data_IF_447183195108
#
_entry.id   IF_447183195108
#
_cell.length_a   1.000
_cell.length_b   1.000
_cell.length_c   1.000
_cell.angle_alpha   90.00
_cell.angle_beta   90.00
_cell.angle_gamma   90.00
#
_symmetry.space_group_name_H-M   'P 1'
#
loop_
_entity.id
_entity.type
_entity.pdbx_description
1 polymer ?
#
# COMPACT_ATOMS: atom_id res chain seq x y z
N UNK A 1 23.32 -31.92 -1.51
CA UNK A 1 21.72 -31.61 -1.81
C UNK A 1 20.80 -32.61 -1.68
N UNK A 2 19.69 -32.62 -1.45
CA UNK A 2 18.71 -33.00 -2.09
C UNK A 2 18.37 -32.74 -3.13
N UNK A 3 18.32 -33.16 -4.41
CA UNK A 3 17.17 -33.03 -5.48
C UNK A 3 15.87 -32.97 -5.24
N UNK A 4 15.28 -31.36 -4.87
CA UNK A 4 13.74 -31.04 -4.28
C UNK A 4 13.01 -31.51 -5.97
N UNK A 5 11.68 -32.76 -5.41
CA UNK A 5 10.83 -33.43 -6.32
C UNK A 5 9.36 -32.78 -6.34
N UNK A 6 9.64 -31.36 -6.59
CA UNK A 6 8.36 -30.28 -6.75
C UNK A 6 8.65 -30.42 -8.65
N UNK A 7 7.39 -30.20 -9.06
CA UNK A 7 7.44 -30.00 -10.26
C UNK A 7 7.74 -28.54 -10.72
N UNK A 8 8.91 -28.35 -11.29
CA UNK A 8 9.22 -26.99 -11.68
C UNK A 8 8.94 -26.69 -12.96
N UNK A 9 8.02 -27.34 -13.48
CA UNK A 9 7.27 -26.83 -15.01
C UNK A 9 6.21 -26.11 -14.84
N UNK A 10 5.96 -25.97 -13.45
CA UNK A 10 4.84 -24.86 -12.63
C UNK A 10 5.78 -23.67 -12.96
N UNK A 11 5.35 -22.78 -13.58
CA UNK A 11 6.15 -21.09 -13.65
C UNK A 11 6.02 -20.48 -12.37
N UNK A 12 5.11 -20.87 -11.15
CA UNK A 12 4.72 -20.23 -10.17
C UNK A 12 5.57 -21.07 -8.98
N UNK A 13 5.85 -22.15 -9.06
CA UNK A 13 6.62 -23.03 -8.18
C UNK A 13 8.17 -22.95 -8.49
N UNK A 14 8.45 -22.70 -9.79
CA UNK A 14 9.87 -22.48 -10.28
C UNK A 14 10.24 -21.67 -9.93
N UNK A 15 9.46 -20.31 -9.41
CA UNK A 15 9.71 -19.02 -9.15
C UNK A 15 10.04 -18.80 -7.56
N UNK A 16 9.25 -19.91 -7.15
CA UNK A 16 9.41 -20.15 -5.66
C UNK A 16 10.31 -20.47 -5.07
N UNK A 17 10.97 -21.39 -6.12
CA UNK A 17 12.79 -22.29 -5.62
C UNK A 17 13.91 -21.10 -6.47
N UNK A 18 13.34 -20.38 -7.10
CA UNK A 18 14.33 -19.46 -8.05
C UNK A 18 14.67 -18.48 -6.83
N UNK A 19 13.80 -17.48 -6.18
CA UNK A 19 13.65 -16.83 -5.01
C UNK A 19 13.94 -17.52 -3.71
N UNK A 20 13.45 -18.49 -3.07
CA UNK A 20 13.93 -18.95 -2.26
C UNK A 20 15.83 -19.74 -2.02
N UNK A 21 15.95 -20.08 -3.19
CA UNK A 21 17.37 -20.59 -2.98
C UNK A 21 18.46 -19.68 -3.15
N UNK A 22 17.88 -18.56 -3.53
CA UNK A 22 19.11 -17.48 -3.86
C UNK A 22 18.65 -16.32 -2.57
N UNK A 23 18.00 -15.82 -1.66
CA UNK A 23 17.54 -14.86 -1.02
C UNK A 23 17.09 -15.10 0.65
N UNK A 24 16.65 -16.61 0.65
CA UNK A 24 16.23 -16.81 1.52
C UNK A 24 16.08 -17.12 2.86
N UNK A 25 17.20 -18.19 2.87
CA UNK A 25 17.95 -19.14 3.49
C UNK A 25 17.03 -19.92 4.59
N UNK A 26 16.35 -20.94 3.53
CA UNK A 26 15.22 -21.98 3.76
C UNK A 26 15.14 -22.76 4.76
N UNK A 27 15.92 -22.37 6.00
CA UNK A 27 15.77 -23.10 7.16
C UNK A 27 15.24 -22.25 8.30
N UNK A 28 14.61 -20.95 8.16
CA UNK A 28 14.05 -19.96 9.61
C UNK A 28 12.69 -19.99 9.34
N UNK A 29 12.18 -20.00 10.61
CA UNK A 29 10.62 -19.86 10.40
C UNK A 29 10.28 -18.25 10.11
N UNK A 30 11.66 -17.36 10.13
CA UNK A 30 11.32 -15.57 9.51
C UNK A 30 11.38 -15.97 8.39
N UNK A 31 11.96 -16.70 7.49
CA UNK A 31 12.01 -16.94 5.59
C UNK A 31 10.81 -17.23 5.62
N UNK A 32 10.26 -18.64 6.32
CA UNK A 32 9.00 -19.04 5.81
C UNK A 32 7.87 -18.06 6.10
N UNK A 33 7.50 -17.05 7.16
CA UNK A 33 6.47 -16.38 7.39
C UNK A 33 7.22 -15.11 6.44
N UNK A 34 7.75 -14.63 5.83
CA UNK A 34 7.92 -13.87 4.93
C UNK A 34 7.22 -13.78 3.84
N UNK A 35 7.66 -15.82 3.50
CA UNK A 35 7.31 -16.16 1.97
C UNK A 35 5.34 -16.80 2.41
N UNK A 36 4.98 -16.80 3.44
CA UNK A 36 3.70 -16.74 3.39
C UNK A 36 2.74 -15.48 3.02
N UNK A 37 3.50 -14.07 3.89
CA UNK A 37 2.79 -12.81 3.72
C UNK A 37 3.16 -12.44 2.23
N UNK A 38 4.33 -12.69 1.46
CA UNK A 38 4.38 -12.26 0.33
C UNK A 38 4.02 -13.31 -0.10
N UNK A 39 3.22 -14.29 -0.95
CA UNK A 39 2.59 -15.09 -1.44
C UNK A 39 1.09 -14.85 -1.14
N UNK A 40 0.76 -14.45 0.04
CA UNK A 40 -0.78 -14.18 0.34
C UNK A 40 -0.50 -12.19 -0.10
N UNK A 41 0.30 -11.77 -0.05
CA UNK A 41 -0.33 -10.33 -0.66
C UNK A 41 -0.33 -10.11 -2.17
N UNK A 42 0.58 -11.46 -2.70
CA UNK A 42 0.77 -11.13 -4.16
C UNK A 42 -0.59 -11.80 -4.60
N UNK A 43 -1.13 -12.70 -3.90
CA UNK A 43 -2.48 -13.42 -4.23
C UNK A 43 -3.50 -12.36 -4.26
N UNK A 44 -3.60 -11.50 -3.24
CA UNK A 44 -4.51 -9.93 -2.32
C UNK A 44 -4.34 -9.35 -3.82
N UNK A 45 -3.52 -9.03 -4.11
CA UNK A 45 -2.92 -7.88 -5.38
C UNK A 45 -3.91 -7.97 -6.79
N UNK A 46 -3.94 -9.03 -7.67
CA UNK A 46 -4.80 -9.66 -8.52
C UNK A 46 -6.09 -9.04 -8.22
N UNK A 47 -6.72 -9.03 -7.07
CA UNK A 47 -8.16 -9.46 -6.72
C UNK A 47 -8.56 -8.14 -5.91
N UNK A 48 -7.70 -7.20 -6.12
CA UNK A 48 -7.33 -5.87 -5.33
C UNK A 48 -7.96 -5.14 -6.83
N UNK A 49 -6.95 -5.24 -7.86
CA UNK A 49 -6.94 -4.68 -9.04
C UNK A 49 -8.49 -5.10 -10.21
N UNK A 50 -8.97 -6.05 -9.80
CA UNK A 50 -10.23 -6.17 -10.49
C UNK A 50 -11.53 -5.61 -9.34
N UNK A 51 -11.02 -4.62 -8.20
CA UNK A 51 -11.79 -3.98 -7.80
C UNK A 51 -12.90 -4.95 -7.28
N UNK A 52 -12.77 -6.33 -7.19
CA UNK A 52 -14.05 -7.48 -6.71
C UNK A 52 -13.82 -8.42 -5.95
N UNK A 53 -13.89 -7.79 -4.67
CA UNK A 53 -14.14 -9.14 -3.78
C UNK A 53 -15.25 -9.58 -3.74
N UNK A 54 -16.56 -8.22 -3.66
CA UNK A 54 -17.83 -8.53 -3.61
C UNK A 54 -18.02 -9.41 -4.76
N UNK A 55 -17.60 -10.00 -6.21
CA UNK A 55 -17.70 -10.54 -7.03
C UNK A 55 -16.49 -11.67 -7.15
N UNK A 56 -15.64 -12.14 -5.97
CA UNK A 56 -15.10 -13.24 -5.50
C UNK A 56 -16.16 -14.29 -6.06
N UNK A 57 -17.15 -14.27 -5.87
CA UNK A 57 -18.42 -15.18 -5.74
C UNK A 57 -18.75 -14.92 -7.44
N UNK A 58 -19.21 -14.39 -7.66
CA UNK A 58 -19.97 -14.15 -8.98
C UNK A 58 -18.60 -14.68 -9.94
N UNK A 59 -16.93 -14.06 -10.13
CA UNK A 59 -16.12 -14.64 -10.65
C UNK A 59 -15.88 -16.11 -10.44
N UNK A 60 -16.10 -16.63 -9.27
CA UNK A 60 -16.16 -17.99 -9.43
C UNK A 60 -17.45 -18.48 -10.21
N UNK A 61 -18.27 -18.44 -9.35
CA UNK A 61 -19.43 -18.75 -10.49
C UNK A 61 -19.53 -18.61 -12.08
N UNK A 62 -18.45 -17.85 -12.74
CA UNK A 62 -18.51 -17.67 -13.68
C UNK A 62 -17.37 -18.80 -14.15
N UNK A 63 -16.33 -18.86 -13.41
CA UNK A 63 -15.29 -19.87 -13.67
C UNK A 63 -15.79 -21.55 -13.40
N UNK A 64 -16.43 -21.32 -12.80
CA UNK A 64 -17.22 -22.82 -12.72
C UNK A 64 -18.03 -23.13 -13.64
N UNK A 65 -19.14 -21.85 -13.91
CA UNK A 65 -19.76 -22.56 -15.38
C UNK A 65 -19.00 -22.35 -16.54
N UNK A 66 -17.61 -22.31 -16.52
CA UNK A 66 -16.12 -22.28 -17.81
C UNK A 66 -15.90 -23.51 -17.31
N UNK A 67 -15.84 -24.72 -16.62
CA UNK A 67 -15.03 -25.51 -16.25
C UNK A 67 -13.78 -25.39 -15.79
N UNK A 68 -13.51 -23.93 -15.34
CA UNK A 68 -12.30 -23.37 -14.70
C UNK A 68 -12.05 -23.36 -13.24
N UNK A 69 -10.59 -24.51 -13.04
CA UNK A 69 -10.08 -23.85 -11.54
C UNK A 69 -10.67 -22.26 -10.70
N UNK A 70 -11.07 -22.45 -9.49
CA UNK A 70 -11.25 -21.00 -9.15
C UNK A 70 -9.92 -20.79 -8.19
N UNK A 71 -9.18 -19.55 -8.30
CA UNK A 71 -8.34 -19.57 -7.56
C UNK A 71 -8.53 -18.62 -5.79
N UNK A 72 -7.98 -19.16 -5.28
CA UNK A 72 -7.76 -18.52 -3.88
C UNK A 72 -7.43 -17.19 -3.94
N UNK A 73 -8.40 -16.59 -3.34
CA UNK A 73 -9.42 -16.80 -2.26
C UNK A 73 -10.60 -16.83 -3.13
N UNK A 74 -11.18 -17.18 -2.55
CA UNK A 74 -12.55 -17.93 -3.27
C UNK A 74 -13.99 -17.21 -2.29
N UNK A 75 -13.56 -16.62 -0.73
CA UNK A 75 -14.45 -15.72 -0.11
C UNK A 75 -13.48 -15.36 0.96
N UNK A 76 -14.11 -13.14 1.20
CA UNK A 76 -13.59 -13.00 2.41
C UNK A 76 -13.21 -14.13 3.37
N UNK A 77 -13.97 -14.92 3.61
CA UNK A 77 -13.18 -16.07 5.23
C UNK A 77 -12.40 -16.67 4.76
N UNK A 78 -12.04 -17.16 3.37
CA UNK A 78 -10.93 -17.65 3.21
C UNK A 78 -8.96 -16.80 3.29
N UNK A 79 -9.16 -15.77 3.22
CA UNK A 79 -8.50 -14.89 3.64
C UNK A 79 -8.31 -14.65 5.10
N UNK A 80 -9.12 -14.83 6.24
CA UNK A 80 -9.56 -14.55 7.65
C UNK A 80 -9.99 -15.87 7.98
N UNK A 81 -9.82 -16.85 8.02
CA UNK A 81 -10.50 -18.13 8.20
C UNK A 81 -10.79 -18.18 9.69
N UNK A 82 -10.40 -17.93 10.56
CA UNK A 82 -10.48 -17.66 12.12
C UNK A 82 -11.16 -16.22 12.68
N UNK A 83 -11.71 -15.35 11.35
CA UNK A 83 -12.40 -14.46 11.64
C UNK A 83 -11.42 -13.52 11.93
N UNK A 84 -11.66 -11.85 12.15
CA UNK A 84 -10.94 -10.87 12.03
C UNK A 84 -9.82 -10.73 12.95
N UNK A 85 -10.57 -10.44 14.24
CA UNK A 85 -9.71 -10.55 15.16
C UNK A 85 -8.56 -11.50 15.52
N UNK A 86 -9.28 -12.53 15.77
CA UNK A 86 -8.04 -13.87 15.59
C UNK A 86 -6.87 -13.91 14.49
N UNK A 87 -7.46 -13.46 13.47
CA UNK A 87 -6.62 -13.11 12.54
C UNK A 87 -5.26 -12.30 12.53
N UNK A 88 -5.61 -11.11 12.81
CA UNK A 88 -5.28 -9.68 13.43
C UNK A 88 -4.31 -10.09 14.05
N UNK A 89 -4.76 -10.64 14.92
CA UNK A 89 -3.93 -10.88 16.30
C UNK A 89 -2.65 -12.09 16.05
N UNK A 90 -3.03 -12.99 15.16
CA UNK A 90 -1.85 -14.13 14.57
C UNK A 90 -0.64 -13.32 13.68
N UNK A 91 -1.30 -12.34 12.83
CA UNK A 91 -0.15 -11.77 12.25
C UNK A 91 0.42 -10.72 12.67
N UNK A 92 -0.10 -10.27 13.57
CA UNK A 92 0.62 -9.33 14.67
C UNK A 92 1.88 -10.38 15.14
N UNK A 93 1.05 -11.63 16.07
CA UNK A 93 2.49 -12.58 16.64
C UNK A 93 3.55 -12.49 15.60
N UNK A 94 3.02 -13.37 14.52
CA UNK A 94 3.97 -13.25 13.72
C UNK A 94 5.14 -12.16 13.08
N UNK A 95 4.40 -11.21 12.62
CA UNK A 95 5.20 -9.56 12.81
C UNK A 95 6.11 -9.77 13.85
N UNK A 96 6.04 -9.87 15.08
CA UNK A 96 7.11 -10.33 15.99
C UNK A 96 8.48 -10.63 16.00
N UNK A 97 7.89 -11.96 15.51
CA UNK A 97 8.85 -13.24 15.58
C UNK A 97 9.84 -12.92 14.02
N UNK A 98 9.00 -11.89 13.20
CA UNK A 98 9.51 -12.08 11.55
C UNK A 98 10.25 -10.98 11.73
N UNK A 99 11.69 -10.33 10.86
CA UNK A 99 12.09 -9.84 10.83
C UNK A 99 11.86 -8.24 10.39
N UNK A 100 11.53 -6.97 10.41
CA UNK A 100 11.19 -5.57 10.19
C UNK A 100 11.34 -5.75 8.40
N UNK A 101 10.19 -6.36 7.65
CA UNK A 101 9.70 -6.18 6.43
C UNK A 101 8.84 -5.35 5.51
N UNK A 102 8.72 -4.46 4.73
CA UNK A 102 7.77 -3.69 3.87
C UNK A 102 6.73 -4.68 3.55
N UNK A 103 7.11 -5.99 3.32
CA UNK A 103 6.06 -6.84 2.43
C UNK A 103 4.85 -7.04 3.90
N UNK A 104 5.19 -7.01 4.99
CA UNK A 104 4.18 -7.36 5.95
C UNK A 104 3.42 -5.48 6.08
N UNK A 105 3.54 -4.97 5.98
CA UNK A 105 3.04 -3.38 5.58
C UNK A 105 2.01 -3.54 3.68
N UNK A 106 2.42 -4.29 3.39
CA UNK A 106 1.81 -4.33 1.49
C UNK A 106 0.47 -5.55 2.38
N UNK A 107 1.24 -6.35 2.93
CA UNK A 107 -0.04 -7.68 3.45
C UNK A 107 -1.08 -7.05 4.00
N UNK A 108 -0.86 -6.24 5.28
CA UNK A 108 -1.96 -5.44 6.05
C UNK A 108 -2.56 -4.22 5.29
N UNK A 109 -2.02 -3.80 4.51
CA UNK A 109 -3.28 -2.40 3.30
C UNK A 109 -3.52 -3.35 2.23
N UNK A 110 -3.53 -4.56 1.94
CA UNK A 110 -4.46 -5.47 1.32
C UNK A 110 -5.27 -5.69 2.38
N UNK A 111 -5.07 -6.53 3.35
CA UNK A 111 -6.61 -6.56 4.62
C UNK A 111 -7.22 -5.65 5.11
N UNK A 112 -7.10 -4.60 5.18
CA UNK A 112 -7.41 -3.47 5.29
C UNK A 112 -8.46 -3.26 3.91
N UNK A 113 -7.87 -2.68 2.64
CA UNK A 113 -8.57 -2.75 1.63
C UNK A 113 -9.88 -4.05 1.74
N UNK A 114 -9.51 -5.28 2.04
CA UNK A 114 -10.33 -6.04 1.82
C UNK A 114 -11.75 -5.99 2.23
N UNK A 115 -11.11 -5.89 3.97
CA UNK A 115 -12.26 -5.77 4.80
C UNK A 115 -12.92 -4.69 5.50
N UNK A 116 -11.81 -3.52 5.05
CA UNK A 116 -12.31 -2.17 5.79
C UNK A 116 -12.02 -2.05 6.81
N UNK A 117 -13.63 -1.64 7.69
CA UNK A 117 -13.80 -0.81 8.71
C UNK A 117 -13.61 -2.01 9.82
N UNK A 118 -13.41 -3.48 9.41
CA UNK A 118 -13.75 -5.00 10.42
C UNK A 118 -12.44 -5.18 10.96
N UNK A 119 -11.42 -4.66 10.25
CA UNK A 119 -10.17 -5.05 10.72
C UNK A 119 -9.83 -3.86 11.29
N UNK A 120 -9.84 -2.43 11.41
CA UNK A 120 -10.14 -1.23 11.97
C UNK A 120 -9.56 -1.38 13.94
N UNK A 121 -10.66 -1.64 14.49
CA UNK A 121 -10.23 -1.67 15.98
C UNK A 121 -9.66 -3.11 16.38
N UNK A 122 -9.67 -4.17 14.93
CA UNK A 122 -8.45 -5.39 15.87
C UNK A 122 -7.27 -4.59 15.42
N UNK A 123 -6.83 -4.03 14.49
CA UNK A 123 -5.09 -2.93 14.45
C UNK A 123 -5.18 -2.18 15.81
N UNK A 124 -6.26 -1.83 15.94
CA UNK A 124 -5.97 -0.36 16.89
C UNK A 124 -5.90 -0.61 18.27
N UNK A 125 -6.21 -1.98 18.61
CA UNK A 125 -6.56 -3.14 20.00
C UNK A 125 -5.18 -3.68 19.95
N UNK A 126 -4.55 -4.04 19.08
CA UNK A 126 -3.07 -4.51 18.73
C UNK A 126 -1.98 -3.80 19.87
N UNK A 127 -1.20 -4.48 20.91
CA UNK A 127 -0.28 -3.87 21.76
C UNK A 127 1.03 -3.50 21.08
N UNK A 128 0.92 -3.95 19.63
CA UNK A 128 2.71 -3.95 18.85
C UNK A 128 2.38 -3.85 17.23
N UNK A 129 1.16 -3.35 16.86
CA UNK A 129 0.60 -3.23 15.32
C UNK A 129 1.00 -1.74 15.37
N UNK A 130 0.72 -0.80 15.81
CA UNK A 130 0.56 0.38 15.65
C UNK A 130 1.98 0.70 15.28
N UNK A 131 3.27 0.73 16.66
CA UNK A 131 4.32 1.18 16.57
C UNK A 131 5.34 0.42 15.44
N UNK A 132 4.82 -0.99 15.30
CA UNK A 132 5.51 -1.54 14.51
C UNK A 132 5.04 -1.18 12.89
N UNK A 133 4.40 -0.48 12.02
CA UNK A 133 3.90 -0.23 11.15
C UNK A 133 4.83 0.95 10.90
N UNK A 134 5.12 2.08 12.09
CA UNK A 134 6.10 2.86 11.83
C UNK A 134 6.91 2.27 11.33
N UNK A 135 7.87 1.63 12.45
CA UNK A 135 8.93 1.06 12.66
C UNK A 135 9.51 0.40 11.53
N UNK A 136 8.77 -0.15 10.75
CA UNK A 136 9.01 -1.12 9.33
C UNK A 136 8.32 0.29 8.44
N UNK A 137 7.75 1.27 8.42
CA UNK A 137 7.45 2.32 7.12
C UNK A 137 8.98 3.39 7.34
N UNK A 138 9.58 3.69 8.04
CA UNK A 138 10.14 4.30 8.34
C UNK A 138 11.83 3.49 7.36
N UNK A 139 11.59 2.19 7.38
CA UNK A 139 13.01 1.37 7.03
C UNK A 139 13.55 2.21 5.90
N UNK A 140 12.77 2.02 4.84
CA UNK A 140 13.12 2.14 3.34
C UNK A 140 13.31 3.65 3.00
N UNK A 141 13.16 4.89 3.93
CA UNK A 141 13.27 6.23 4.19
C UNK A 141 14.57 6.46 4.88
N UNK A 142 15.10 5.84 5.46
CA UNK A 142 16.34 6.03 6.11
C UNK A 142 17.44 5.19 5.51
N UNK A 143 17.15 4.63 4.98
CA UNK A 143 17.95 3.00 4.21
C UNK A 143 18.34 4.23 3.14
N UNK A 144 16.96 5.52 2.23
CA UNK A 144 17.25 6.26 1.20
C UNK A 144 18.47 7.40 1.71
N UNK A 145 17.73 8.10 3.09
CA UNK A 145 18.71 8.88 3.46
C UNK A 145 20.48 8.77 3.83
N UNK A 146 20.53 7.56 4.24
CA UNK A 146 22.29 6.92 4.34
C UNK A 146 22.78 7.33 3.69
N UNK A 147 22.07 6.14 2.07
CA UNK A 147 22.70 5.97 0.85
C UNK A 147 23.36 6.96 0.04
N UNK A 148 22.72 8.11 0.44
CA UNK A 148 22.87 9.77 -0.50
C UNK A 148 23.20 9.35 -2.18
N UNK A 149 23.08 8.28 -2.74
CA UNK A 149 23.21 8.05 -4.12
C UNK A 149 22.49 7.11 -4.29
N UNK A 150 21.01 6.65 -5.16
CA UNK A 150 20.83 5.71 -5.65
C UNK A 150 21.24 4.87 -6.98
N UNK A 151 21.72 3.84 -7.39
CA UNK A 151 21.93 2.85 -8.37
C UNK A 151 20.44 3.04 -9.21
N UNK A 152 20.30 2.68 -10.42
CA UNK A 152 19.06 2.74 -10.84
C UNK A 152 18.87 1.05 -10.56
N UNK A 153 19.76 0.68 -10.55
CA UNK A 153 19.21 -1.24 -9.65
C UNK A 153 18.15 -1.09 -8.20
N UNK A 154 18.06 -0.17 -7.57
CA UNK A 154 17.33 -0.21 -6.26
C UNK A 154 15.69 0.01 -6.83
N UNK A 155 15.13 -0.87 -7.73
CA UNK A 155 13.93 -1.59 -7.86
C UNK A 155 13.04 -1.63 -6.49
N UNK A 156 13.96 -2.53 -5.61
CA UNK A 156 13.47 -3.60 -4.06
C UNK A 156 12.89 -2.22 -3.24
N UNK A 157 14.08 -1.08 -3.26
CA UNK A 157 13.66 0.46 -2.29
C UNK A 157 12.22 0.66 -2.95
N UNK A 158 12.32 0.82 -4.20
CA UNK A 158 11.53 1.56 -4.44
C UNK A 158 9.55 0.70 -4.31
N UNK A 159 9.88 -0.79 -4.53
CA UNK A 159 8.75 -1.67 -4.46
C UNK A 159 8.91 -1.83 -2.99
N UNK A 160 9.44 -1.45 -1.89
CA UNK A 160 9.24 -1.30 -0.70
C UNK A 160 8.62 0.15 -0.01
N UNK A 161 9.01 1.03 -1.03
CA UNK A 161 8.49 3.00 -0.25
C UNK A 161 7.13 2.62 -1.06
N UNK A 162 6.78 2.27 -2.01
CA UNK A 162 5.52 1.74 -3.03
C UNK A 162 4.54 0.65 -1.63
N UNK A 163 5.09 0.05 -1.11
CA UNK A 163 4.15 -1.15 -0.32
C UNK A 163 3.54 0.16 1.32
N UNK A 164 4.62 1.00 1.58
CA UNK A 164 4.47 1.64 2.82
C UNK A 164 3.69 3.07 2.24
N UNK A 165 3.48 3.31 1.26
CA UNK A 165 2.33 4.21 0.70
C UNK A 165 1.29 3.56 0.68
N UNK A 166 0.89 2.17 -0.14
CA UNK A 166 -0.15 1.65 0.04
C UNK A 166 -1.11 1.51 1.20
N UNK A 167 -0.08 1.02 2.51
CA UNK A 167 -0.75 1.20 3.55
C UNK A 167 -1.27 2.63 4.49
N UNK A 168 -0.23 3.68 3.92
CA UNK A 168 -0.70 4.70 4.46
C UNK A 168 -2.09 5.35 3.81
N UNK A 169 -1.81 5.12 3.00
CA UNK A 169 -3.23 5.34 1.54
C UNK A 169 -4.83 4.51 2.30
N UNK A 170 -4.39 3.71 2.77
CA UNK A 170 -5.53 2.39 3.25
C UNK A 170 -5.71 3.07 4.83
N UNK A 171 -4.58 3.54 5.91
CA UNK A 171 -4.93 4.05 7.16
C UNK A 171 -6.09 5.01 6.70
N UNK A 172 -5.63 6.09 6.20
CA UNK A 172 -5.93 7.39 5.29
C UNK A 172 -7.27 7.94 5.05
N UNK A 173 -7.63 6.70 4.31
CA UNK A 173 -9.22 6.42 3.73
C UNK A 173 -10.03 5.59 4.71
N UNK A 174 -9.77 4.63 5.11
CA UNK A 174 -10.46 3.57 6.36
C UNK A 174 -10.78 3.96 7.63
N UNK A 175 -9.14 4.92 8.19
CA UNK A 175 -9.54 5.46 9.55
C UNK A 175 -9.84 6.46 9.50
N UNK A 176 -11.38 6.99 10.45
CA UNK A 176 -11.79 8.27 10.83
C UNK A 176 -10.67 8.63 11.46
N UNK A 177 -10.87 10.47 12.08
CA UNK A 177 -10.13 11.22 13.12
C UNK A 177 -9.88 10.27 14.12
N UNK A 178 -10.99 9.49 14.93
CA UNK A 178 -10.55 9.36 16.48
C UNK A 178 -9.67 8.06 16.28
N UNK A 179 -10.33 7.13 15.03
CA UNK A 179 -9.64 5.69 15.00
C UNK A 179 -8.33 6.38 14.81
N UNK A 180 -7.59 7.25 13.84
CA UNK A 180 -6.22 7.56 13.71
C UNK A 180 -5.50 8.18 15.24
N UNK A 181 -6.03 8.64 15.97
CA UNK A 181 -5.40 9.42 16.78
C UNK A 181 -5.38 8.18 17.73
N UNK A 182 -6.39 7.44 18.26
CA UNK A 182 -5.47 6.04 18.89
C UNK A 182 -4.48 5.73 17.84
N UNK A 183 -4.27 5.49 16.64
CA UNK A 183 -3.62 5.00 16.38
C UNK A 183 -1.94 5.53 16.75
N UNK A 184 -1.79 6.56 16.27
CA UNK A 184 -0.62 7.45 16.44
C UNK A 184 -0.49 7.78 17.57
N UNK A 185 -1.41 7.83 18.66
CA UNK A 185 -1.30 7.55 20.64
C UNK A 185 -0.32 6.55 20.69
N UNK A 186 -0.92 4.96 20.37
CA UNK A 186 -0.31 3.55 20.50
C UNK A 186 1.10 3.49 20.21
N UNK A 187 1.29 4.18 18.60
CA UNK A 187 2.51 4.16 17.73
C UNK A 187 3.65 4.81 18.68
N UNK A 188 2.97 5.97 19.48
CA UNK A 188 3.83 7.24 20.25
C UNK A 188 4.06 6.36 21.52
N UNK A 189 3.21 5.35 22.21
CA UNK A 189 3.71 5.28 23.33
C UNK A 189 4.86 3.89 23.05
N UNK A 190 4.87 3.28 21.91
CA UNK A 190 5.50 2.40 22.17
C UNK A 190 6.87 2.61 21.72
N UNK A 191 7.63 4.23 21.37
CA UNK A 191 8.70 4.54 20.68
C UNK A 191 9.27 5.67 21.83
N UNK A 192 7.75 6.52 22.22
CA UNK A 192 8.40 7.72 23.61
C UNK A 192 9.12 7.56 24.43
N UNK A 193 9.95 6.66 25.21
CA UNK A 193 11.21 6.43 25.78
C UNK A 193 12.23 6.90 24.66
N UNK A 194 11.99 7.04 23.52
CA UNK A 194 13.50 7.55 23.05
C UNK A 194 13.00 8.35 21.90
N UNK A 195 12.57 8.28 21.12
CA UNK A 195 12.00 9.10 20.10
C UNK A 195 10.46 9.54 20.44
N UNK A 196 9.87 10.84 20.56
CA UNK A 196 8.16 10.99 20.99
C UNK A 196 7.65 11.60 20.14
N UNK A 197 8.48 11.93 18.86
CA UNK A 197 8.44 13.16 17.40
C UNK A 197 8.00 11.76 16.53
N UNK A 198 8.41 10.26 16.85
CA UNK A 198 8.51 9.10 15.63
C UNK A 198 7.05 8.47 15.24
N UNK A 199 6.78 9.03 14.12
CA UNK A 199 5.33 8.30 14.09
C UNK A 199 5.09 8.64 12.24
N UNK A 200 4.32 7.74 11.72
CA UNK A 200 3.60 8.41 10.25
C UNK A 200 3.64 9.42 9.38
N UNK A 201 3.23 10.19 10.37
CA UNK A 201 3.18 11.79 10.26
C UNK A 201 5.03 12.57 10.41
N UNK A 202 5.85 12.25 10.69
CA UNK A 202 7.08 12.37 11.07
C UNK A 202 7.68 11.61 9.35
N UNK A 203 7.76 10.42 9.12
CA UNK A 203 8.77 9.84 8.32
C UNK A 203 7.38 10.31 7.02
N UNK A 204 6.32 10.87 6.84
CA UNK A 204 6.18 11.53 5.52
C UNK A 204 6.45 12.59 5.41
N UNK A 205 7.07 13.67 6.30
CA UNK A 205 7.67 15.16 6.27
C UNK A 205 9.35 14.56 5.98
N UNK A 206 10.26 13.50 6.13
CA UNK A 206 11.38 13.38 6.77
C UNK A 206 11.58 12.73 5.30
N UNK A 207 10.59 11.95 5.06
CA UNK A 207 10.88 11.22 3.29
C UNK A 207 10.84 12.48 2.25
N UNK A 208 9.69 13.89 2.37
CA UNK A 208 9.92 14.83 1.31
C UNK A 208 11.00 15.68 1.65
N UNK A 209 11.89 15.34 2.38
CA UNK A 209 12.95 16.10 2.14
C UNK A 209 14.43 15.50 1.31
N UNK A 210 14.39 14.39 1.39
CA UNK A 210 14.76 13.11 0.97
C UNK A 210 14.66 13.23 -0.67
N UNK A 211 13.43 12.95 -0.97
CA UNK A 211 12.51 12.71 -2.56
C UNK A 211 13.20 13.80 -3.63
N UNK A 212 13.26 15.07 -3.47
CA UNK A 212 13.42 16.06 -4.02
C UNK A 212 14.82 15.91 -4.77
N UNK A 213 15.81 15.69 -3.41
CA UNK A 213 17.27 15.33 -4.12
C UNK A 213 17.49 14.42 -4.58
N UNK A 214 17.02 13.05 -4.62
CA UNK A 214 16.68 12.01 -5.21
C UNK A 214 16.60 12.01 -7.01
N UNK A 215 15.45 12.74 -6.91
CA UNK A 215 15.18 12.98 -8.15
C UNK A 215 15.97 13.84 -9.04
N UNK A 216 16.75 14.76 -8.38
CA UNK A 216 17.99 15.10 -8.91
C UNK A 216 18.87 14.67 -9.67
N UNK A 217 19.31 13.43 -9.02
CA UNK A 217 20.58 12.72 -9.38
C UNK A 217 20.03 11.46 -10.60
N UNK A 218 18.69 11.53 -10.91
CA UNK A 218 18.08 10.55 -11.91
C UNK A 218 18.48 11.20 -12.92
N UNK A 219 18.52 10.42 -14.04
CA UNK A 219 18.20 10.90 -15.49
C UNK A 219 16.49 11.44 -15.59
N UNK A 220 16.70 12.48 -16.40
CA UNK A 220 15.47 13.56 -16.14
C UNK A 220 14.60 12.91 -16.95
N UNK A 221 13.18 13.08 -16.82
CA UNK A 221 12.12 12.44 -17.67
C UNK A 221 11.95 10.97 -17.48
N UNK A 222 13.24 9.84 -16.44
CA UNK A 222 13.06 8.75 -16.36
C UNK A 222 11.78 8.41 -16.28
N UNK A 223 11.26 7.12 -15.57
CA UNK A 223 10.12 6.15 -15.08
C UNK A 223 10.60 6.71 -13.64
N UNK A 224 12.11 6.29 -12.87
CA UNK A 224 12.58 6.48 -11.61
C UNK A 224 12.19 7.84 -11.16
N UNK A 225 11.97 8.81 -12.03
CA UNK A 225 11.59 10.47 -11.61
C UNK A 225 10.30 10.08 -11.14
N UNK A 226 9.69 10.19 -12.16
CA UNK A 226 8.04 9.82 -12.01
C UNK A 226 7.52 9.54 -10.77
N UNK A 227 8.06 8.33 -10.65
CA UNK A 227 7.67 7.38 -9.52
C UNK A 227 8.32 7.91 -7.84
N UNK A 228 9.31 8.44 -7.93
CA UNK A 228 9.92 9.51 -7.06
C UNK A 228 8.41 10.83 -6.93
N UNK A 229 8.79 10.91 -7.66
CA UNK A 229 7.46 12.10 -8.14
C UNK A 229 6.42 11.85 -6.89
N UNK A 230 5.98 11.08 -7.57
CA UNK A 230 4.77 10.41 -7.20
C UNK A 230 4.24 9.79 -5.80
N UNK A 231 5.51 9.30 -5.31
CA UNK A 231 5.96 8.93 -3.86
C UNK A 231 5.22 10.30 -2.93
N UNK A 232 6.23 11.29 -3.57
CA UNK A 232 6.26 12.56 -2.87
C UNK A 232 4.91 13.13 -2.80
N UNK A 233 4.25 12.98 -3.85
CA UNK A 233 3.01 13.82 -4.23
C UNK A 233 1.87 12.82 -2.86
N UNK A 234 1.68 11.54 -2.76
CA UNK A 234 1.04 10.43 -2.17
C UNK A 234 1.56 10.78 -0.84
N UNK A 235 2.82 11.34 -0.50
CA UNK A 235 3.25 11.55 0.77
C UNK A 235 2.84 12.60 1.36
N UNK A 236 2.67 13.67 0.34
CA UNK A 236 2.04 15.09 1.37
C UNK A 236 0.32 14.83 1.09
N UNK A 237 -0.06 13.95 0.49
CA UNK A 237 -1.89 13.81 0.47
C UNK A 237 -2.33 12.65 1.76
N UNK A 238 -1.56 11.78 1.95
CA UNK A 238 -1.90 10.68 3.09
C UNK A 238 -0.83 11.71 4.07
N UNK A 239 0.40 12.44 4.16
CA UNK A 239 0.57 13.23 5.56
C UNK A 239 -0.51 14.46 6.24
N UNK A 240 -1.35 14.94 5.02
CA UNK A 240 -2.08 16.18 5.14
C UNK A 240 -3.33 15.70 5.41
N UNK A 241 -3.84 14.43 5.63
CA UNK A 241 -5.06 13.87 6.41
C UNK A 241 -4.37 13.30 7.17
N UNK A 242 -3.24 12.64 8.19
CA UNK A 242 -3.36 12.34 8.96
C UNK A 242 -2.64 13.83 9.91
N UNK A 243 -2.53 15.22 9.50
CA UNK A 243 -2.20 15.92 9.79
C UNK A 243 -3.76 16.82 10.61
N UNK A 244 -4.58 16.47 9.10
CA UNK A 244 -5.61 16.51 9.66
C UNK A 244 -6.73 16.45 11.11
N UNK A 245 -6.44 14.51 10.82
CA UNK A 245 -7.26 13.95 11.39
C UNK A 245 -6.37 14.14 13.43
N UNK A 246 -5.43 14.31 13.57
CA UNK A 246 -4.38 14.38 14.54
C UNK A 246 -5.11 16.17 15.09
N UNK A 247 -5.50 17.22 14.19
CA UNK A 247 -5.77 18.48 15.01
C UNK A 247 -4.69 19.11 15.18
N UNK A 248 -3.60 18.77 14.77
CA UNK A 248 -2.12 19.59 14.77
C UNK A 248 -2.17 20.90 14.69
N UNK A 249 -1.71 21.99 14.87
CA UNK A 249 -0.88 23.34 14.98
C UNK A 249 -0.50 23.21 13.50
N UNK A 250 -0.58 24.46 12.90
CA UNK A 250 -0.07 24.72 11.68
C UNK A 250 1.74 24.70 11.47
N UNK A 251 2.16 24.44 12.36
CA UNK A 251 3.56 24.49 12.08
C UNK A 251 4.00 23.90 10.90
N UNK A 252 4.48 25.03 10.32
CA UNK A 252 5.06 24.23 8.68
C UNK A 252 7.02 23.72 8.63
N UNK A 253 7.35 24.27 10.08
CA UNK A 253 9.16 23.84 10.00
C UNK A 253 9.00 22.20 10.64
N UNK A 254 7.46 21.90 11.54
CA UNK A 254 7.56 20.76 12.50
C UNK A 254 7.20 19.70 11.54
N UNK A 255 5.92 20.38 10.54
CA UNK A 255 5.16 18.81 9.57
C UNK A 255 5.71 18.86 8.24
N UNK A 256 6.39 20.13 7.33
CA UNK A 256 6.71 20.07 6.10
C UNK A 256 5.87 21.54 5.83
N UNK A 257 5.70 22.46 5.02
CA UNK A 257 4.74 23.02 4.33
C UNK A 257 3.89 22.84 3.36
N UNK A 258 4.02 21.67 2.71
CA UNK A 258 3.38 21.11 1.57
C UNK A 258 2.49 20.03 2.15
N UNK A 259 2.76 19.50 3.33
CA UNK A 259 1.51 18.69 3.47
C UNK A 259 0.57 19.86 4.99
N UNK A 260 1.21 21.02 5.49
CA UNK A 260 0.06 21.73 6.48
C UNK A 260 -0.70 22.65 5.26
N UNK A 261 0.12 22.80 4.18
CA UNK A 261 -0.66 23.86 3.12
C UNK A 261 -2.20 22.77 2.69
N UNK A 262 -1.71 21.53 2.30
CA UNK A 262 -2.31 20.68 2.03
C UNK A 262 -3.92 20.49 3.13
N UNK A 263 -3.30 20.54 4.51
CA UNK A 263 -4.09 20.33 5.59
C UNK A 263 -5.25 21.34 5.77
N UNK A 264 -4.64 22.26 5.95
CA UNK A 264 -5.34 23.55 5.60
C UNK A 264 -6.29 24.07 4.58
N UNK A 265 -6.29 23.28 3.44
CA UNK A 265 -7.24 23.00 2.39
C UNK A 265 -8.32 22.15 2.67
N UNK A 266 -7.88 20.88 2.50
CA UNK A 266 -8.88 19.78 3.24
C UNK A 266 -9.69 20.59 4.09
N UNK A 267 -9.51 20.68 5.37
CA UNK A 267 -10.46 21.55 6.26
C UNK A 267 -10.71 22.53 5.63
N UNK A 268 -10.40 23.09 5.09
CA UNK A 268 -11.69 24.47 4.76
C UNK A 268 -12.55 23.97 3.42
N UNK A 269 -11.90 22.67 2.77
CA UNK A 269 -13.25 22.50 1.51
C UNK A 269 -14.39 21.41 2.64
N UNK A 270 -13.49 20.80 3.61
CA UNK A 270 -14.43 20.26 4.86
C UNK A 270 -15.80 21.14 5.34
N UNK A 271 -15.08 22.19 5.69
CA UNK A 271 -15.87 23.07 6.36
C UNK A 271 -16.91 23.80 5.64
N UNK A 272 -16.53 23.87 4.18
CA UNK A 272 -17.30 25.11 2.88
C UNK A 272 -18.24 24.75 2.55
N UNK A 273 -18.32 23.69 2.51
CA UNK A 273 -19.67 23.28 1.56
C UNK A 273 -19.77 21.55 1.50
N UNK A 274 -21.10 20.82 2.13
CA UNK A 274 -21.09 19.61 1.92
C UNK A 274 -21.01 18.97 0.37
N UNK A 275 -21.03 20.09 -0.75
CA UNK A 275 -21.03 20.17 -2.09
C UNK A 275 -19.75 19.53 -2.49
N UNK A 276 -18.95 20.46 -2.06
CA UNK A 276 -17.52 20.53 -2.01
C UNK A 276 -16.49 19.30 -1.77
N UNK A 277 -17.26 18.85 -0.77
CA UNK A 277 -16.91 16.77 0.11
C UNK A 277 -17.37 16.33 -1.28
N UNK A 278 -18.44 16.34 -1.78
CA UNK A 278 -19.33 15.36 -2.61
C UNK A 278 -18.46 15.47 -3.53
N UNK A 279 -18.21 16.38 -4.51
CA UNK A 279 -17.63 17.08 -5.38
C UNK A 279 -15.67 16.11 -5.61
N UNK A 280 -15.09 16.44 -4.24
CA UNK A 280 -13.81 15.86 -4.46
C UNK A 280 -13.90 14.36 -4.15
N UNK A 281 -14.93 13.42 -3.51
CA UNK A 281 -15.26 12.25 -3.42
C UNK A 281 -15.75 11.87 -4.85
N UNK A 282 -16.52 12.77 -5.69
CA UNK A 282 -17.11 12.55 -7.22
C UNK A 282 -15.50 12.41 -8.33
N UNK A 283 -14.18 13.65 -7.93
CA UNK A 283 -13.36 13.66 -8.73
C UNK A 283 -12.28 12.40 -8.14
N UNK A 284 -12.21 12.33 -7.19
CA UNK A 284 -11.55 10.85 -6.63
C UNK A 284 -11.73 9.80 -7.59
N UNK A 285 -13.22 9.36 -7.51
CA UNK A 285 -13.94 8.27 -8.14
C UNK A 285 -14.04 8.47 -9.65
N UNK A 286 -13.72 9.79 -10.21
CA UNK A 286 -13.54 10.10 -11.40
C UNK A 286 -12.47 9.80 -12.22
N UNK A 287 -11.30 10.50 -11.58
CA UNK A 287 -9.87 9.87 -11.95
C UNK A 287 -9.70 8.41 -11.74
N UNK A 288 -10.04 7.81 -10.55
CA UNK A 288 -10.24 6.62 -11.00
C UNK A 288 -10.91 5.62 -11.73
N UNK A 289 -11.66 6.37 -12.76
CA UNK A 289 -12.71 6.06 -13.63
C UNK A 289 -12.34 6.61 -15.39
N UNK A 290 -10.64 7.36 -15.15
CA UNK A 290 -10.27 7.67 -16.37
C UNK A 290 -9.26 7.08 -16.94
N UNK A 291 -9.23 7.12 -18.64
CA UNK A 291 -7.94 6.22 -18.92
C UNK A 291 -6.86 6.84 -18.58
N UNK A 292 -5.61 6.47 -18.27
CA UNK A 292 -4.23 6.49 -18.08
C UNK A 292 -3.04 6.92 -19.10
N UNK A 293 -4.27 7.28 -20.54
CA UNK A 293 -2.94 6.96 -21.86
C UNK A 293 -3.16 8.89 -22.18
N UNK A 294 -2.26 8.48 -22.00
CA UNK A 294 -1.63 10.71 -22.44
C UNK A 294 -2.70 11.14 -23.60
N UNK A 295 -2.92 12.15 -23.36
CA UNK A 295 -4.45 12.83 -24.09
C UNK A 295 -5.40 11.94 -24.38
N UNK A 296 -5.68 11.07 -23.63
CA UNK A 296 -6.93 10.01 -24.00
C UNK A 296 -8.07 10.59 -22.91
N UNK A 297 -9.49 11.50 -23.44
CA UNK A 297 -10.27 11.59 -22.01
C UNK A 297 -11.29 10.99 -21.89
N UNK A 298 -10.90 9.57 -22.35
CA UNK A 298 -12.26 8.04 -22.34
C UNK A 298 -12.18 8.23 -20.36
N UNK A 299 -13.78 7.93 -20.08
CA UNK A 299 -14.07 7.29 -18.94
C UNK A 299 -14.56 6.19 -19.04
N UNK A 300 -14.46 5.41 -18.09
CA UNK A 300 -15.36 4.09 -17.96
C UNK A 300 -16.57 4.11 -18.49
N UNK A 301 -17.58 4.87 -18.12
CA UNK A 301 -18.76 5.24 -18.36
C UNK A 301 -18.81 5.11 -20.31
N UNK A 302 -18.02 6.62 -20.23
CA UNK A 302 -17.89 6.76 -21.67
C UNK A 302 -17.15 5.91 -22.51
N UNK A 303 -17.20 4.89 -22.35
CA UNK A 303 -16.51 3.51 -23.09
C UNK A 303 -17.37 2.41 -23.61
N UNK A 304 -18.79 2.69 -22.19
CA UNK A 304 -19.26 1.47 -22.02
C UNK A 304 -18.85 0.00 -21.86
N UNK A 305 -17.29 -0.02 -21.61
CA UNK A 305 -16.79 -1.65 -21.31
C UNK A 305 -15.34 -1.32 -20.38
N UNK A 306 -15.67 -2.45 -19.60
CA UNK A 306 -14.21 -2.64 -18.56
C UNK A 306 -12.86 -2.26 -19.51
N UNK A 307 -11.92 -0.89 -18.94
CA UNK A 307 -10.91 -0.72 -18.91
C UNK A 307 -10.09 -1.59 -18.81
N UNK A 308 -8.55 -1.77 -20.08
CA UNK A 308 -7.32 -2.90 -19.53
C UNK A 308 -6.80 -2.19 -18.56
N UNK A 309 -6.28 -3.03 -17.76
CA UNK A 309 -5.40 -2.41 -16.69
C UNK A 309 -3.80 -2.50 -17.29
N UNK A 310 -3.00 -1.88 -16.38
CA UNK A 310 -1.23 -2.10 -16.75
C UNK A 310 -1.12 -3.67 -16.42
N UNK A 311 -0.60 -4.13 -17.16
CA UNK A 311 0.15 -5.65 -17.31
C UNK A 311 0.93 -5.98 -16.19
N UNK A 312 1.91 -4.70 -15.61
CA UNK A 312 2.81 -4.68 -14.34
C UNK A 312 2.10 -4.70 -13.43
N UNK A 313 1.80 -2.84 -13.22
CA UNK A 313 1.47 -2.33 -12.21
C UNK A 313 0.04 -2.61 -11.28
N UNK A 314 -1.10 -2.75 -12.77
CA UNK A 314 -2.28 -3.07 -12.54
C UNK A 314 -3.64 -2.17 -11.68
N UNK A 315 -2.78 -0.68 -11.50
CA UNK A 315 -3.50 0.35 -10.45
C UNK A 315 -3.73 1.56 -11.56
N UNK A 316 -3.18 1.35 -12.74
CA UNK A 316 -3.65 2.07 -13.67
C UNK A 316 -4.04 1.48 -14.89
N UNK A 317 -6.11 2.25 -15.13
CA UNK A 317 -6.31 1.87 -16.52
C UNK A 317 -6.79 2.09 -17.50
N UNK A 318 -7.13 1.59 -18.93
CA UNK A 318 -6.73 2.44 -20.00
C UNK A 318 -8.10 1.82 -20.79
N UNK A 319 -8.72 2.46 -20.89
CA UNK A 319 -9.92 2.08 -21.92
C UNK A 319 -9.96 1.38 -23.35
N UNK A 320 -8.69 1.22 -23.65
CA UNK A 320 -8.67 0.35 -24.56
C UNK A 320 -6.92 -0.49 -24.69
N UNK A 321 -6.33 -1.52 -25.15
CA UNK A 321 -5.20 -2.27 -25.15
C UNK A 321 -4.11 -1.16 -26.22
N UNK A 322 -4.95 -0.34 -26.91
CA UNK A 322 -4.00 0.68 -27.87
C UNK A 322 -3.43 1.68 -26.60
N UNK A 323 -4.39 2.77 -25.64
CA UNK A 323 -4.15 3.51 -25.41
C UNK A 323 -3.00 2.84 -23.64
N UNK A 324 -3.52 1.76 -23.77
CA UNK A 324 -1.98 0.75 -22.51
C UNK A 324 -0.78 0.66 -23.02
N UNK A 325 -0.65 0.31 -24.72
CA UNK A 325 0.51 0.24 -25.54
C UNK A 325 0.96 1.31 -25.59
N UNK A 326 0.41 2.56 -25.42
CA UNK A 326 0.60 4.13 -26.17
C UNK A 326 1.18 4.96 -24.62
N UNK A 327 0.67 3.87 -23.36
CA UNK A 327 1.20 4.93 -21.86
C UNK A 327 2.53 3.82 -21.64
#
# INVERSE_FOLDING_TARGET
MRVCKCDLHDGRLKRLHEVGVREWGVGSYKGLARLIASQIHNVLQPVRDEARLHKVEKNQERAIRQGKSVPWPRTPHDVLPYGVDASIAALAVWLEFSAPDCIWLGLFASIIELFRKEVVLPILVSPTLPGRFVGIAETPFRMLSMRGRLSPSDEQLFAEMKRVLVLYKMLANYFDRDESRILFRRANEQFAPEDPDRNLLSICRDALDVLPALAQLMPPNSEAVRDVEQCAQELVATGAIFHDHLDLAYDTNKYGGQIVSLSQELRRNLQGDPTSSAYEGFLRLWYSERCWSPGCGETFVGAGRAFAACSSCKRVTYCSKECLARA
#
